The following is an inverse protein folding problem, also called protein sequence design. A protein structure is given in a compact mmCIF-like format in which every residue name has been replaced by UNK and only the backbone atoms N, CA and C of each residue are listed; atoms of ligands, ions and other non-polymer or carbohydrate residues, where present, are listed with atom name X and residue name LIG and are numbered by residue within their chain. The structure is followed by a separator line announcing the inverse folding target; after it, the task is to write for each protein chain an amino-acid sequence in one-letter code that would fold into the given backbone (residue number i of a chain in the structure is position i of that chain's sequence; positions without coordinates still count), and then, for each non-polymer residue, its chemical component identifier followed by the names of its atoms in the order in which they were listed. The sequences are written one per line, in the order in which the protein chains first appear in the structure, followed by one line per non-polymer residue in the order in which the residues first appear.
data_IF_067391362529
#
_entry.id   IF_067391362529
#
_cell.length_a   1.000
_cell.length_b   1.000
_cell.length_c   1.000
_cell.angle_alpha   90.00
_cell.angle_beta   90.00
_cell.angle_gamma   90.00
#
_symmetry.space_group_name_H-M   'P 1'
#
loop_
_entity.id
_entity.type
_entity.pdbx_description
1 polymer ?
#
# COMPACT_ATOMS: atom_id res chain seq x y z
N UNK A 1 -9.56 -9.83 32.91
CA UNK A 1 -9.21 -8.62 32.12
C UNK A 1 -10.56 -9.43 31.26
N UNK A 2 -12.08 -9.44 31.07
CA UNK A 2 -13.11 -10.27 30.34
C UNK A 2 -12.90 -9.51 28.57
N UNK A 3 -12.26 -10.11 27.69
CA UNK A 3 -12.25 -10.01 26.61
C UNK A 3 -14.06 -10.07 26.60
N UNK A 4 -15.02 -9.15 26.44
CA UNK A 4 -16.22 -9.62 26.32
C UNK A 4 -16.65 -9.60 25.33
N UNK A 5 -17.61 -10.52 24.57
CA UNK A 5 -18.27 -11.04 23.23
C UNK A 5 -19.05 -9.87 22.57
N UNK A 6 -19.05 -8.43 22.91
CA UNK A 6 -19.86 -7.52 22.51
C UNK A 6 -19.53 -6.39 21.75
N UNK A 7 -17.56 -6.76 21.03
CA UNK A 7 -17.33 -6.12 19.82
C UNK A 7 -17.86 -6.67 18.94
N UNK A 8 -18.57 -5.59 17.92
CA UNK A 8 -18.69 -5.92 16.68
C UNK A 8 -18.13 -5.84 15.64
N UNK A 9 -17.99 -7.47 15.00
CA UNK A 9 -16.70 -7.92 14.41
C UNK A 9 -16.54 -7.01 13.27
N UNK A 10 -14.85 -7.01 13.09
CA UNK A 10 -14.45 -6.28 12.26
C UNK A 10 -14.96 -6.07 10.94
N UNK A 11 -15.00 -4.97 9.94
CA UNK A 11 -15.71 -5.30 8.55
C UNK A 11 -14.75 -4.27 7.38
N UNK A 12 -14.65 -5.08 6.24
CA UNK A 12 -14.05 -4.17 5.44
C UNK A 12 -15.25 -4.25 4.31
N UNK A 13 -15.40 -2.83 3.86
CA UNK A 13 -16.39 -2.76 2.49
C UNK A 13 -15.30 -1.41 1.80
N UNK A 14 -15.27 -2.35 0.68
CA UNK A 14 -15.12 -1.37 -0.84
C UNK A 14 -15.78 -0.40 -1.20
N UNK A 15 -15.17 1.00 -1.12
CA UNK A 15 -15.66 2.01 -1.74
C UNK A 15 -15.54 2.13 -3.42
N UNK A 16 -14.66 1.81 -3.62
CA UNK A 16 -13.78 1.78 -5.00
C UNK A 16 -12.40 1.56 -5.32
N UNK A 17 -12.23 0.73 -6.42
CA UNK A 17 -11.30 -0.25 -7.05
C UNK A 17 -11.04 0.60 -8.48
N UNK A 18 -9.67 0.50 -8.66
CA UNK A 18 -9.47 0.89 -9.67
C UNK A 18 -7.67 -0.18 -10.49
N UNK A 19 -7.11 -0.17 -11.30
CA UNK A 19 -6.00 -0.48 -11.65
C UNK A 19 -4.93 -0.24 -10.85
N UNK A 20 -4.56 0.78 -10.56
CA UNK A 20 -3.70 1.50 -9.71
C UNK A 20 -4.25 2.22 -8.15
N UNK A 21 -5.53 1.87 -7.88
CA UNK A 21 -5.76 2.51 -6.28
C UNK A 21 -7.14 1.93 -6.36
N UNK A 22 -6.73 1.55 -4.70
CA UNK A 22 -8.04 0.88 -3.92
C UNK A 22 -8.15 2.14 -2.50
N UNK A 23 -9.84 2.21 -2.63
CA UNK A 23 -10.27 2.85 -1.57
C UNK A 23 -11.55 1.83 -0.86
N UNK A 24 -11.23 1.41 0.44
CA UNK A 24 -11.91 0.70 1.35
C UNK A 24 -12.21 1.78 3.12
N UNK A 25 -13.42 0.93 3.53
CA UNK A 25 -13.39 1.23 4.93
C UNK A 25 -13.13 -0.03 5.74
N UNK A 26 -12.51 0.26 6.90
CA UNK A 26 -12.58 -0.83 8.05
C UNK A 26 -12.93 -0.49 9.26
N UNK A 27 -14.33 -0.97 9.03
CA UNK A 27 -15.27 -0.22 10.56
C UNK A 27 -15.16 -1.81 11.61
N UNK A 28 -15.63 -1.40 12.94
CA UNK A 28 -15.70 -1.83 13.93
C UNK A 28 -14.22 -2.39 14.41
N UNK A 29 -12.92 -1.76 14.38
CA UNK A 29 -11.54 -2.24 14.61
C UNK A 29 -11.11 -0.73 14.96
N UNK A 30 -9.95 -1.15 15.63
CA UNK A 30 -9.22 0.10 17.05
C UNK A 30 -8.31 0.28 15.71
N UNK A 31 -7.58 1.15 16.11
CA UNK A 31 -6.56 2.12 15.61
C UNK A 31 -4.92 1.59 15.42
N UNK A 32 -5.14 0.11 16.68
CA UNK A 32 -3.52 -0.65 16.43
C UNK A 32 -3.88 -1.05 15.59
N UNK A 33 -5.01 -2.08 15.36
CA UNK A 33 -5.04 -2.54 14.16
C UNK A 33 -5.10 -2.05 12.72
N UNK A 34 -5.99 -0.72 12.46
CA UNK A 34 -5.46 -0.22 11.18
C UNK A 34 -4.56 0.30 11.27
N UNK A 35 -3.25 0.94 12.03
CA UNK A 35 -1.76 1.35 11.83
C UNK A 35 -1.11 0.14 11.28
N UNK A 36 -1.23 -1.20 12.10
CA UNK A 36 -0.76 -2.68 11.68
C UNK A 36 -1.19 -2.96 10.54
N UNK A 37 -2.20 -2.80 9.91
CA UNK A 37 -2.66 -3.20 8.20
C UNK A 37 -1.56 -2.22 7.37
N UNK A 38 -1.45 -0.95 7.59
CA UNK A 38 -0.93 0.40 7.42
C UNK A 38 0.70 -0.34 7.07
N UNK A 39 1.37 -0.46 8.01
CA UNK A 39 2.47 -0.88 8.32
C UNK A 39 3.28 -2.14 7.86
N UNK A 40 2.36 -2.91 7.28
CA UNK A 40 2.73 -4.49 6.80
C UNK A 40 2.78 -4.12 5.42
N UNK A 41 1.49 -3.49 4.68
CA UNK A 41 1.77 -2.90 3.53
C UNK A 41 2.47 -2.42 3.04
N UNK A 42 3.33 -1.01 3.70
CA UNK A 42 4.23 -0.41 3.11
C UNK A 42 5.60 -1.43 3.63
N UNK A 43 5.71 -2.03 4.70
CA UNK A 43 7.68 -2.60 4.93
C UNK A 43 7.26 -4.55 4.77
N UNK A 44 6.54 -5.06 4.71
CA UNK A 44 6.25 -6.51 5.35
C UNK A 44 5.29 -7.09 4.07
N UNK A 45 5.18 -6.92 3.02
CA UNK A 45 4.74 -7.18 1.49
C UNK A 45 5.84 -7.67 0.65
N UNK A 46 5.78 -8.83 0.60
CA UNK A 46 7.33 -9.35 -0.46
C UNK A 46 7.25 -8.80 -1.80
N UNK A 47 8.46 -8.27 -2.55
CA UNK A 47 8.42 -8.09 -3.61
C UNK A 47 9.86 -8.17 -3.97
N UNK A 48 9.71 -8.25 -5.90
CA UNK A 48 11.40 -8.28 -6.18
C UNK A 48 11.74 -6.96 -6.90
N UNK A 49 13.08 -6.85 -6.58
CA UNK A 49 13.47 -5.43 -6.87
C UNK A 49 15.05 -6.41 -7.08
N UNK A 50 15.59 -5.00 -8.36
CA UNK A 50 17.22 -5.28 -9.01
C UNK A 50 18.00 -5.19 -7.76
N UNK A 51 18.82 -5.87 -7.52
CA UNK A 51 19.88 -5.59 -6.44
C UNK A 51 20.99 -5.51 -7.04
N UNK A 52 21.51 -6.60 -7.56
CA UNK A 52 22.69 -6.35 -8.13
C UNK A 52 22.76 -5.96 -9.83
N UNK A 53 23.58 -5.18 -9.91
CA UNK A 53 24.13 -4.61 -11.47
C UNK A 53 25.54 -4.44 -11.37
N UNK A 54 25.66 -5.78 -12.52
CA UNK A 54 27.48 -5.98 -13.32
C UNK A 54 27.40 -5.08 -14.46
N UNK A 55 28.08 -4.21 -14.31
CA UNK A 55 28.10 -3.06 -15.73
C UNK A 55 29.23 -4.12 -16.30
N UNK A 56 29.13 -4.33 -17.76
CA UNK A 56 30.41 -4.80 -19.13
C UNK A 56 30.63 -3.76 -19.77
N UNK A 57 30.35 -2.60 -19.60
CA UNK A 57 30.10 -1.37 -20.39
C UNK A 57 29.42 -0.28 -20.03
N UNK A 58 29.99 1.13 -20.08
CA UNK A 58 29.23 2.14 -19.73
C UNK A 58 30.16 3.22 -20.13
N UNK A 59 29.57 3.74 -21.69
CA UNK A 59 30.76 4.47 -22.00
C UNK A 59 29.64 5.96 -22.03
N UNK A 60 28.31 6.13 -21.32
CA UNK A 60 27.70 7.08 -21.22
C UNK A 60 28.29 8.46 -20.31
N UNK A 61 27.50 9.24 -20.43
CA UNK A 61 27.74 10.38 -18.98
C UNK A 61 27.46 10.36 -17.86
N UNK A 62 26.57 9.41 -17.39
CA UNK A 62 26.08 9.02 -16.11
C UNK A 62 27.31 8.00 -15.44
N UNK A 63 27.64 8.17 -14.43
CA UNK A 63 28.28 7.25 -13.77
C UNK A 63 27.48 5.86 -13.65
N UNK A 64 28.32 5.00 -13.17
CA UNK A 64 27.58 3.46 -12.88
C UNK A 64 26.97 3.48 -11.60
N UNK A 65 26.85 4.30 -10.66
CA UNK A 65 26.47 4.15 -9.02
C UNK A 65 24.66 4.59 -9.36
N UNK A 66 24.83 5.61 -10.37
CA UNK A 66 23.54 6.71 -10.49
C UNK A 66 22.49 5.59 -11.72
N UNK A 67 23.21 5.18 -12.52
CA UNK A 67 22.10 3.57 -13.28
C UNK A 67 21.96 2.82 -11.97
N UNK A 68 22.96 2.22 -12.33
CA UNK A 68 22.37 1.30 -11.06
C UNK A 68 21.38 1.76 -9.89
N UNK A 69 21.61 2.65 -9.09
CA UNK A 69 20.57 3.20 -8.15
C UNK A 69 19.30 3.33 -9.24
N UNK A 70 18.95 4.14 -9.90
CA UNK A 70 17.55 4.53 -10.80
C UNK A 70 17.00 2.25 -11.51
N UNK A 71 18.13 2.09 -11.94
CA UNK A 71 17.24 0.60 -12.12
C UNK A 71 16.76 -0.05 -10.75
N UNK A 72 17.40 -0.18 -9.90
CA UNK A 72 17.20 -0.68 -8.42
C UNK A 72 15.86 -0.09 -8.19
N UNK A 73 15.24 1.00 -8.55
CA UNK A 73 14.28 1.69 -7.99
C UNK A 73 12.57 1.25 -8.99
N UNK A 74 13.30 0.66 -10.31
CA UNK A 74 12.30 0.32 -11.65
C UNK A 74 11.42 -0.97 -10.67
N UNK A 75 10.22 -0.44 -10.73
CA UNK A 75 9.17 -1.63 -9.97
C UNK A 75 9.44 -3.00 -10.94
N UNK A 76 9.52 -4.01 -10.33
CA UNK A 76 9.45 -5.09 -11.32
C UNK A 76 7.92 -5.83 -10.95
N UNK A 77 7.00 -6.51 -11.92
CA UNK A 77 5.54 -7.30 -11.41
C UNK A 77 6.33 -8.18 -10.43
N UNK A 78 5.22 -8.12 -9.30
CA UNK A 78 5.84 -9.01 -7.97
C UNK A 78 4.24 -9.66 -7.99
N UNK A 79 3.36 -9.57 -9.05
CA UNK A 79 2.46 -10.69 -8.73
C UNK A 79 2.91 -11.98 -8.07
N UNK A 80 4.20 -12.42 -8.43
CA UNK A 80 3.94 -14.36 -7.96
C UNK A 80 5.64 -14.13 -7.04
N UNK A 81 5.80 -12.63 -6.52
CA UNK A 81 6.92 -12.92 -5.54
C UNK A 81 6.67 -14.06 -4.58
N UNK A 82 5.53 -14.42 -4.09
CA UNK A 82 5.62 -15.85 -2.71
C UNK A 82 6.26 -16.74 -3.60
N UNK A 83 6.15 -17.05 -4.95
CA UNK A 83 6.49 -18.51 -5.62
C UNK A 83 8.23 -18.24 -5.33
N UNK A 84 9.11 -17.11 -5.62
CA UNK A 84 10.24 -17.07 -4.81
C UNK A 84 10.89 -17.10 -3.76
N UNK A 85 12.19 -17.64 -3.49
CA UNK A 85 12.80 -17.71 -2.09
C UNK A 85 13.55 -16.81 -1.78
N UNK A 86 13.47 -16.29 -0.40
CA UNK A 86 14.34 -15.16 -0.42
C UNK A 86 15.66 -15.73 -0.16
N UNK A 87 16.75 -14.88 -0.92
CA UNK A 87 18.69 -15.15 -1.24
C UNK A 87 19.17 -16.15 -0.03
N UNK A 88 18.72 -15.15 1.12
CA UNK A 88 19.46 -15.79 2.45
C UNK A 88 18.69 -16.95 3.33
N UNK A 89 17.71 -17.95 2.22
CA UNK A 89 17.52 -18.73 2.77
C UNK A 89 17.29 -19.78 1.64
N UNK A 90 17.38 -19.29 0.09
CA UNK A 90 17.55 -19.91 -0.68
C UNK A 90 19.22 -21.30 -0.45
N UNK A 91 18.92 -22.85 -0.71
CA UNK A 91 19.84 -24.15 -0.11
C UNK A 91 21.04 -23.85 -1.52
N UNK A 92 21.20 -22.43 -3.07
CA UNK A 92 22.01 -22.71 -3.85
C UNK A 92 23.11 -22.13 -3.20
N UNK A 93 24.69 -22.52 -3.91
CA UNK A 93 25.90 -21.64 -3.76
C UNK A 93 26.18 -20.30 -4.18
N UNK A 94 25.52 -20.41 -5.13
CA UNK A 94 25.30 -18.69 -5.55
C UNK A 94 23.91 -17.97 -6.00
N UNK A 95 23.70 -18.45 -7.27
CA UNK A 95 22.38 -17.99 -7.91
C UNK A 95 21.52 -19.18 -8.49
N UNK A 96 20.07 -19.38 -8.41
CA UNK A 96 19.58 -19.87 -9.17
C UNK A 96 17.64 -19.81 -9.49
N UNK A 97 17.22 -20.06 -10.05
CA UNK A 97 15.70 -19.62 -10.81
C UNK A 97 15.07 -19.47 -9.64
N UNK A 98 14.94 -20.16 -8.45
CA UNK A 98 14.16 -20.35 -7.12
C UNK A 98 14.36 -18.77 -6.50
N UNK A 99 15.24 -18.07 -6.70
CA UNK A 99 16.05 -17.16 -5.33
C UNK A 99 16.24 -15.91 -6.33
N UNK A 100 16.60 -15.64 -7.25
CA UNK A 100 16.58 -14.72 -9.03
C UNK A 100 16.07 -14.28 -9.95
N UNK A 101 15.97 -13.25 -10.70
CA UNK A 101 15.33 -13.40 -11.79
C UNK A 101 16.77 -12.08 -12.60
N UNK A 102 17.35 -12.82 -13.46
CA UNK A 102 18.34 -11.96 -14.66
C UNK A 102 17.70 -11.70 -15.91
N UNK A 103 18.21 -10.66 -16.16
CA UNK A 103 17.95 -9.16 -16.93
C UNK A 103 19.14 -8.98 -17.76
N UNK A 104 19.21 -8.35 -18.93
CA UNK A 104 20.46 -7.75 -19.92
C UNK A 104 19.77 -6.46 -20.13
N UNK A 105 20.29 -4.85 -20.39
CA UNK A 105 20.47 -3.98 -20.96
C UNK A 105 21.30 -3.94 -21.64
N UNK A 106 21.31 -4.10 -22.87
CA UNK A 106 22.14 -3.16 -23.79
C UNK A 106 22.14 -2.88 -24.91
N UNK A 107 22.37 -1.14 -25.26
CA UNK A 107 21.92 -0.38 -25.82
C UNK A 107 23.03 0.32 -26.30
N UNK A 108 23.36 0.43 -27.99
CA UNK A 108 24.07 1.43 -28.51
C UNK A 108 23.41 2.40 -29.35
N UNK A 109 23.80 3.39 -29.51
CA UNK A 109 23.22 4.51 -29.31
C UNK A 109 24.41 4.80 -31.03
N UNK A 110 23.27 4.79 -32.30
CA UNK A 110 23.95 5.37 -33.86
C UNK A 110 23.33 6.12 -34.11
N UNK A 111 22.33 6.79 -33.75
CA UNK A 111 21.75 8.37 -33.83
C UNK A 111 22.45 9.36 -33.04
N UNK A 112 22.06 10.61 -33.46
CA UNK A 112 22.39 11.62 -32.80
C UNK A 112 22.27 11.48 -31.03
N UNK A 113 21.16 11.11 -30.60
CA UNK A 113 21.04 10.70 -29.31
C UNK A 113 20.04 9.74 -29.05
N UNK A 114 20.14 8.58 -28.24
CA UNK A 114 18.84 7.21 -28.12
C UNK A 114 18.97 8.10 -26.50
N UNK A 115 17.42 8.05 -25.71
CA UNK A 115 16.89 7.51 -24.66
C UNK A 115 16.72 6.05 -24.17
N UNK A 116 17.43 5.43 -23.25
CA UNK A 116 17.28 4.04 -22.88
C UNK A 116 16.45 4.09 -22.05
N UNK A 117 15.34 2.81 -22.41
CA UNK A 117 13.97 3.02 -21.04
C UNK A 117 14.50 1.69 -20.42
N UNK A 118 12.98 1.81 -19.29
CA UNK A 118 13.19 0.06 -18.45
C UNK A 118 12.17 -0.59 -19.82
N UNK A 119 11.76 -0.56 -21.03
CA UNK A 119 11.71 -1.05 -22.13
C UNK A 119 12.57 -1.86 -22.91
N UNK A 120 13.88 -1.22 -22.73
CA UNK A 120 15.02 -2.00 -23.66
C UNK A 120 16.05 -3.00 -22.37
N UNK A 121 15.13 -3.05 -21.43
CA UNK A 121 15.33 -4.39 -20.42
C UNK A 121 14.59 -5.36 -20.98
N UNK A 122 15.52 -6.70 -21.17
CA UNK A 122 15.25 -8.16 -21.62
C UNK A 122 15.52 -9.28 -20.75
N UNK A 123 14.63 -10.20 -20.18
CA UNK A 123 15.05 -11.45 -19.43
C UNK A 123 16.30 -11.97 -20.20
N UNK A 124 17.46 -12.46 -19.26
CA UNK A 124 18.59 -13.69 -20.30
C UNK A 124 18.18 -14.73 -20.13
N UNK A 125 17.81 -15.21 -21.56
CA UNK A 125 17.74 -16.37 -22.01
C UNK A 125 18.80 -17.99 -21.32
N UNK A 126 17.85 -18.84 -20.93
CA UNK A 126 18.42 -19.87 -20.18
C UNK A 126 18.78 -19.91 -18.76
N UNK A 127 18.25 -18.89 -17.76
CA UNK A 127 18.34 -19.02 -16.62
C UNK A 127 16.54 -19.31 -15.86
N UNK A 128 15.53 -19.32 -16.37
CA UNK A 128 14.21 -19.86 -15.72
C UNK A 128 14.09 -21.09 -17.23
N UNK A 129 13.85 -22.35 -15.93
CA UNK A 129 12.55 -23.47 -16.87
C UNK A 129 11.23 -22.81 -16.77
N UNK A 130 11.23 -21.37 -16.67
CA UNK A 130 9.40 -21.18 -16.54
C UNK A 130 9.37 -20.72 -18.03
N UNK A 131 8.20 -20.94 -18.43
CA UNK A 131 7.98 -20.61 -20.18
C UNK A 131 8.29 -18.98 -20.29
N UNK A 132 8.72 -18.14 -21.01
CA UNK A 132 8.72 -16.93 -21.42
C UNK A 132 7.36 -16.15 -21.10
N UNK A 133 6.27 -16.09 -20.94
CA UNK A 133 5.47 -15.56 -20.24
C UNK A 133 5.24 -15.63 -18.98
N UNK A 134 5.93 -16.03 -18.11
CA UNK A 134 6.31 -16.14 -16.47
C UNK A 134 7.09 -15.11 -15.58
N UNK A 135 7.90 -14.73 -16.59
CA UNK A 135 9.06 -13.87 -15.87
C UNK A 135 8.55 -12.69 -15.47
N UNK A 136 8.73 -12.41 -14.47
CA UNK A 136 8.57 -10.82 -13.91
C UNK A 136 9.44 -9.98 -14.53
N UNK A 137 8.82 -8.89 -14.87
CA UNK A 137 9.27 -7.76 -16.38
C UNK A 137 9.41 -6.42 -15.47
N UNK A 138 9.79 -5.50 -15.62
CA UNK A 138 9.53 -3.75 -15.33
C UNK A 138 8.19 -3.63 -15.81
N UNK A 139 7.85 -2.63 -15.11
CA UNK A 139 5.93 -2.34 -14.82
C UNK A 139 6.46 -0.79 -14.78
N UNK A 140 5.78 -0.06 -16.39
CA UNK A 140 4.66 -0.81 -16.58
C UNK A 140 5.19 -1.04 -17.99
N UNK A 141 4.25 -2.27 -18.03
CA UNK A 141 4.61 -3.19 -19.53
C UNK A 141 3.69 -2.68 -20.75
N UNK A 142 4.62 -2.81 -21.90
CA UNK A 142 4.33 -2.24 -23.19
C UNK A 142 2.89 -2.89 -24.00
N UNK A 143 1.87 -2.06 -22.97
CA UNK A 143 0.72 -2.74 -23.63
C UNK A 143 -0.05 -1.11 -24.93
N UNK A 144 0.00 -1.88 -26.04
CA UNK A 144 -0.69 -1.88 -27.10
C UNK A 144 -1.86 -0.79 -26.74
N UNK A 145 -2.37 -0.59 -25.72
CA UNK A 145 -3.98 -0.27 -25.59
C UNK A 145 -3.92 1.15 -25.38
N UNK A 146 -3.62 1.55 -24.74
CA UNK A 146 -3.55 2.96 -23.76
C UNK A 146 -2.73 4.11 -24.33
N UNK A 147 -2.73 4.27 -25.69
CA UNK A 147 -2.23 5.62 -26.38
C UNK A 147 -2.95 6.58 -25.93
N UNK A 148 -3.45 7.17 -24.92
CA UNK A 148 -3.73 8.34 -24.10
C UNK A 148 -1.91 9.31 -24.57
N UNK A 149 -1.46 9.63 -25.25
CA UNK A 149 -0.66 10.51 -25.31
C UNK A 149 0.66 10.54 -25.30
N UNK A 150 1.55 9.80 -24.04
CA UNK A 150 2.35 9.22 -23.90
C UNK A 150 3.11 8.62 -23.29
N UNK A 151 3.61 7.09 -23.43
CA UNK A 151 4.45 6.21 -22.69
C UNK A 151 5.55 5.87 -23.26
N UNK A 152 6.17 7.33 -23.18
CA UNK A 152 7.90 7.00 -22.98
C UNK A 152 7.82 6.45 -21.45
N UNK A 153 8.89 5.11 -21.81
CA UNK A 153 9.34 4.29 -21.10
C UNK A 153 9.83 4.97 -19.75
N UNK A 154 10.16 4.29 -18.68
CA UNK A 154 10.69 4.98 -17.49
C UNK A 154 12.12 5.33 -18.19
N UNK A 155 13.03 6.67 -17.81
CA UNK A 155 13.78 6.88 -18.48
C UNK A 155 15.13 6.69 -17.60
N UNK A 156 16.36 5.61 -17.60
CA UNK A 156 17.32 5.40 -17.21
C UNK A 156 18.48 6.51 -17.56
N UNK A 157 18.68 6.32 -18.52
CA UNK A 157 20.16 7.08 -19.08
C UNK A 157 19.70 7.94 -20.80
N UNK A 158 20.33 9.08 -21.10
CA UNK A 158 20.48 9.03 -22.81
C UNK A 158 21.99 9.27 -22.99
N UNK A 159 21.86 8.94 -24.61
CA UNK A 159 23.20 7.62 -25.07
C UNK A 159 23.28 9.39 -25.78
N UNK A 160 24.61 9.71 -26.50
CA UNK A 160 24.69 9.79 -27.54
C UNK A 160 25.71 9.10 -28.62
N UNK A 161 25.44 9.99 -29.84
CA UNK A 161 25.95 8.86 -31.03
C UNK A 161 27.49 8.42 -30.45
N UNK A 162 27.63 6.92 -30.86
CA UNK A 162 28.63 6.06 -30.35
C UNK A 162 28.94 5.79 -29.09
N UNK A 163 28.06 6.16 -27.93
CA UNK A 163 27.88 6.17 -26.52
C UNK A 163 27.05 4.71 -26.43
N UNK A 164 27.59 3.38 -25.62
CA UNK A 164 26.63 2.34 -25.05
C UNK A 164 26.79 2.10 -24.43
N UNK A 165 25.72 1.13 -23.66
CA UNK A 165 25.94 0.75 -22.07
C UNK A 165 25.68 -0.31 -22.31
N UNK A 166 25.54 -1.43 -21.38
CA UNK A 166 25.72 -3.44 -21.15
C UNK A 166 25.84 -3.43 -19.80
N UNK A 167 24.88 -3.77 -19.14
CA UNK A 167 24.51 -4.44 -17.46
C UNK A 167 24.14 -5.81 -18.11
N UNK A 168 24.16 -6.16 -16.89
CA UNK A 168 23.64 -7.47 -16.74
C UNK A 168 23.16 -6.93 -14.96
N UNK A 169 21.42 -7.20 -14.68
CA UNK A 169 20.89 -6.77 -13.87
C UNK A 169 20.12 -8.29 -13.37
N UNK A 170 20.38 -8.47 -11.92
CA UNK A 170 20.01 -9.82 -10.72
C UNK A 170 18.79 -8.74 -9.93
N UNK A 171 17.40 -9.13 -10.20
CA UNK A 171 16.27 -9.39 -9.48
C UNK A 171 16.15 -10.11 -8.19
N UNK A 172 16.20 -10.17 -6.91
CA UNK A 172 16.04 -10.34 -5.58
C UNK A 172 14.49 -10.30 -5.33
N UNK A 173 13.86 -11.36 -4.08
CA UNK A 173 12.81 -11.47 -3.21
C UNK A 173 13.23 -10.34 -1.76
N UNK A 174 12.49 -9.15 -1.77
CA UNK A 174 12.74 -8.29 -0.72
C UNK A 174 11.56 -7.64 0.37
N UNK A 175 11.53 -6.84 1.07
CA UNK A 175 10.61 -6.33 1.69
C UNK A 175 11.04 -5.15 2.07
N UNK A 176 9.70 -4.23 1.98
CA UNK A 176 10.27 -2.76 2.27
C UNK A 176 10.80 -1.91 3.47
N UNK A 177 10.67 -3.06 4.50
CA UNK A 177 11.33 -2.58 5.74
C UNK A 177 13.26 -2.83 5.48
N UNK A 178 13.45 -3.37 4.75
CA UNK A 178 15.19 -3.14 4.55
C UNK A 178 15.48 -2.22 3.40
N UNK A 179 14.64 -1.95 2.29
CA UNK A 179 14.97 -0.97 1.49
C UNK A 179 13.09 -0.35 0.77
N UNK A 180 13.82 0.89 0.49
CA UNK A 180 12.32 1.51 0.11
C UNK A 180 11.86 0.86 -1.66
N UNK A 181 12.91 0.21 -2.46
CA UNK A 181 12.63 -0.33 -3.15
C UNK A 181 11.41 -1.32 -3.52
N UNK A 182 11.57 -2.12 -2.51
CA UNK A 182 10.54 -3.46 -2.34
C UNK A 182 9.18 -2.90 -1.70
N UNK A 183 8.83 -1.57 -1.26
CA UNK A 183 7.57 -0.69 -1.31
C UNK A 183 6.91 -1.00 -2.50
N UNK A 184 5.85 -1.55 -2.30
CA UNK A 184 4.54 -1.94 -3.38
C UNK A 184 3.50 -1.05 -3.43
N UNK A 185 3.23 -0.17 -1.99
CA UNK A 185 2.16 0.70 -2.76
C UNK A 185 2.38 2.11 -1.56
N UNK A 186 2.06 2.85 -1.65
CA UNK A 186 1.87 4.20 -1.08
C UNK A 186 0.37 3.53 0.00
N UNK A 187 0.02 4.20 1.03
CA UNK A 187 -1.17 3.89 1.40
C UNK A 187 -1.34 5.04 2.79
N UNK A 188 -2.54 5.47 3.03
CA UNK A 188 -2.90 6.05 4.13
C UNK A 188 -4.45 5.50 4.50
N UNK A 189 -4.65 6.38 5.85
CA UNK A 189 -5.67 6.22 6.39
C UNK A 189 -6.37 7.48 7.26
N UNK A 190 -7.60 7.26 7.30
CA UNK A 190 -8.30 8.38 7.73
C UNK A 190 -9.22 8.10 8.99
N UNK A 191 -9.73 9.12 9.55
CA UNK A 191 -11.23 8.65 10.32
C UNK A 191 -12.71 8.97 9.99
N UNK A 192 -13.46 8.47 10.40
CA UNK A 192 -14.32 8.81 9.55
C UNK A 192 -14.81 10.08 10.64
N UNK A 193 -14.83 11.21 10.18
CA UNK A 193 -15.29 12.53 11.16
C UNK A 193 -17.18 11.82 12.05
N UNK A 194 -16.98 12.08 12.90
CA UNK A 194 -18.28 12.09 13.97
C UNK A 194 -18.97 13.50 14.10
N UNK A 195 -20.26 13.84 13.62
CA UNK A 195 -20.67 15.21 13.67
C UNK A 195 -21.65 15.05 14.64
N UNK A 196 -21.35 15.83 16.08
CA UNK A 196 -22.53 16.22 17.15
C UNK A 196 -22.88 17.61 17.37
N UNK A 197 -24.42 17.73 17.04
CA UNK A 197 -25.19 19.46 16.88
C UNK A 197 -26.14 19.25 18.16
N UNK A 198 -25.31 20.40 18.85
CA UNK A 198 -26.67 20.67 20.18
C UNK A 198 -27.69 21.55 19.61
N UNK A 199 -29.17 20.24 19.29
CA UNK A 199 -30.08 20.29 18.75
C UNK A 199 -30.88 21.77 18.88
N UNK A 200 -31.22 22.20 20.63
CA UNK A 200 -31.96 23.34 21.26
C UNK A 200 -31.03 24.72 20.78
N UNK A 201 -29.67 24.68 20.42
CA UNK A 201 -28.91 25.53 20.25
C UNK A 201 -29.36 25.53 18.39
N UNK A 202 -29.39 24.90 18.13
CA UNK A 202 -29.62 25.16 16.38
C UNK A 202 -30.82 25.45 16.24
N UNK A 203 -31.90 25.21 16.91
CA UNK A 203 -33.85 25.35 16.18
C UNK A 203 -33.52 26.90 16.63
N UNK A 204 -32.74 27.76 17.55
CA UNK A 204 -32.46 28.96 18.06
C UNK A 204 -31.71 30.01 16.78
N UNK A 205 -31.09 29.73 15.66
CA UNK A 205 -30.87 29.89 15.14
C UNK A 205 -31.55 30.30 13.54
N UNK A 206 -31.18 31.61 13.15
CA UNK A 206 -31.81 32.25 12.11
C UNK A 206 -32.04 31.97 11.04
N UNK A 207 -32.31 31.56 9.69
CA UNK A 207 -32.55 30.88 8.11
C UNK A 207 -30.69 31.09 7.47
N UNK A 208 -30.86 32.85 7.90
CA UNK A 208 -29.50 32.92 7.39
C UNK A 208 -28.48 32.41 8.01
N UNK A 209 -28.07 32.65 9.10
CA UNK A 209 -27.38 32.04 9.92
C UNK A 209 -26.91 30.71 9.73
N UNK A 210 -28.05 30.30 9.08
CA UNK A 210 -27.72 28.43 9.45
C UNK A 210 -27.18 28.29 7.67
N UNK A 211 -27.58 29.27 7.08
CA UNK A 211 -26.55 29.11 5.34
C UNK A 211 -25.57 29.36 5.27
N UNK A 212 -25.05 30.87 6.29
CA UNK A 212 -24.05 30.99 5.69
C UNK A 212 -22.73 30.36 6.90
N UNK A 213 -23.77 28.90 7.98
CA UNK A 213 -22.79 28.03 8.63
C UNK A 213 -22.48 26.58 7.97
N UNK A 214 -23.81 26.84 6.57
CA UNK A 214 -23.63 25.92 5.55
C UNK A 214 -22.21 26.24 4.53
N UNK A 215 -22.22 27.46 4.14
CA UNK A 215 -21.34 27.91 3.86
C UNK A 215 -19.85 28.52 3.82
N UNK A 216 -19.82 28.11 5.33
CA UNK A 216 -18.37 28.54 5.99
C UNK A 216 -17.11 26.98 5.79
N UNK A 217 -17.96 26.13 5.33
CA UNK A 217 -17.26 24.89 4.98
C UNK A 217 -17.02 25.01 3.71
N UNK A 218 -15.49 25.05 3.41
CA UNK A 218 -14.57 25.10 2.34
C UNK A 218 -14.94 23.45 1.07
N UNK A 219 -15.02 22.48 2.02
CA UNK A 219 -15.08 21.70 1.36
C UNK A 219 -16.92 21.01 1.36
N UNK A 220 -17.58 22.00 1.25
CA UNK A 220 -19.11 21.72 1.11
C UNK A 220 -19.73 20.26 2.05
N UNK A 221 -19.09 20.03 3.42
CA UNK A 221 -19.60 19.19 4.16
C UNK A 221 -20.94 19.18 4.22
N UNK A 222 -21.76 20.37 4.60
CA UNK A 222 -22.90 20.53 5.28
C UNK A 222 -23.46 21.36 4.12
N UNK A 223 -24.96 20.86 3.87
CA UNK A 223 -26.05 21.41 2.49
C UNK A 223 -27.34 22.15 3.78
N UNK A 224 -27.20 23.60 2.89
CA UNK A 224 -28.99 23.99 3.97
C UNK A 224 -29.81 23.96 2.63
N UNK A 225 -31.15 23.30 2.86
CA UNK A 225 -32.52 23.23 2.55
C UNK A 225 -33.22 24.24 2.83
N UNK A 226 -32.70 25.54 2.33
CA UNK A 226 -34.18 26.49 2.61
C UNK A 226 -35.40 26.62 2.45
N UNK A 227 -36.61 26.78 2.90
CA UNK A 227 -37.86 26.49 2.98
C UNK A 227 -37.98 26.80 1.48
N UNK A 228 -38.70 25.42 0.98
CA UNK A 228 -39.68 25.65 -0.21
C UNK A 228 -39.21 24.95 -1.58
N UNK A 229 -40.01 23.75 -1.87
CA UNK A 229 -40.01 22.49 -3.25
C UNK A 229 -38.97 22.07 -2.86
N UNK A 230 -39.06 20.44 -2.93
CA UNK A 230 -38.72 19.16 -2.90
C UNK A 230 -37.93 18.30 -1.71
N UNK A 231 -39.17 18.20 -0.40
CA UNK A 231 -38.99 17.04 0.09
C UNK A 231 -40.07 15.66 -0.15
N UNK A 232 -39.07 15.06 -0.52
CA UNK A 232 -40.31 13.59 -0.48
C UNK A 232 -40.10 13.38 0.76
N UNK A 233 -41.33 12.97 1.82
CA UNK A 233 -41.87 12.19 2.77
C UNK A 233 -40.63 12.32 3.97
N UNK A 234 -41.71 12.88 5.21
CA UNK A 234 -40.84 12.95 6.37
C UNK A 234 -40.06 12.10 7.20
N UNK A 235 -38.83 12.23 7.33
CA UNK A 235 -38.60 11.19 8.54
C UNK A 235 -37.36 12.06 9.31
N UNK A 236 -37.85 11.67 10.54
CA UNK A 236 -37.20 12.80 11.93
C UNK A 236 -35.89 13.41 12.00
N UNK A 237 -35.65 14.70 12.29
CA UNK A 237 -34.57 15.72 11.82
C UNK A 237 -34.76 17.00 11.25
N UNK A 238 -34.16 18.02 12.18
CA UNK A 238 -34.41 19.00 11.32
C UNK A 238 -34.02 19.65 9.88
N UNK A 239 -35.08 19.87 9.17
CA UNK A 239 -34.94 19.29 7.47
C UNK A 239 -34.14 19.95 6.99
N UNK A 240 -33.69 21.38 7.55
CA UNK A 240 -33.01 22.74 6.57
C UNK A 240 -31.58 22.79 6.83
N UNK A 241 -30.56 21.78 7.20
CA UNK A 241 -29.15 21.03 7.45
C UNK A 241 -29.23 20.03 7.76
N UNK A 242 -28.33 19.64 6.37
CA UNK A 242 -27.76 18.46 6.80
C UNK A 242 -25.96 18.21 6.54
N UNK A 243 -26.01 16.94 7.47
CA UNK A 243 -24.14 16.68 6.69
C UNK A 243 -24.51 15.78 5.43
N UNK A 244 -23.99 16.26 4.35
CA UNK A 244 -24.05 15.34 3.12
C UNK A 244 -22.91 14.69 2.70
N UNK A 245 -21.55 15.35 2.93
CA UNK A 245 -20.21 14.96 2.63
C UNK A 245 -19.05 14.84 4.03
N UNK A 246 -19.67 13.97 4.69
CA UNK A 246 -19.17 13.84 5.71
C UNK A 246 -17.38 13.61 5.52
N UNK A 247 -17.40 12.58 5.24
CA UNK A 247 -15.75 12.45 3.88
C UNK A 247 -14.91 13.61 3.57
N UNK A 248 -15.57 14.56 3.17
CA UNK A 248 -14.28 15.90 2.53
C UNK A 248 -14.06 16.99 3.88
N UNK A 249 -14.56 16.17 5.14
CA UNK A 249 -14.27 17.18 6.60
C UNK A 249 -12.50 17.08 6.67
N UNK A 250 -11.58 18.45 6.47
CA UNK A 250 -10.35 18.24 6.85
C UNK A 250 -10.37 18.44 8.22
N UNK A 251 -11.14 18.80 9.14
CA UNK A 251 -11.00 19.40 10.59
C UNK A 251 -10.35 20.65 10.50
N UNK A 252 -10.96 21.42 9.89
CA UNK A 252 -10.32 23.14 9.63
C UNK A 252 -11.00 23.85 11.00
N UNK A 253 -11.75 23.53 11.66
CA UNK A 253 -12.91 24.05 12.25
C UNK A 253 -13.54 25.52 12.36
N UNK A 254 -13.11 25.55 10.95
CA UNK A 254 -14.02 26.85 10.17
C UNK A 254 -15.69 27.10 10.58
N UNK A 255 -15.93 26.18 10.40
CA UNK A 255 -17.45 25.56 10.89
C UNK A 255 -17.77 26.07 12.74
N UNK A 256 -16.80 25.55 13.68
CA UNK A 256 -16.83 25.74 14.66
C UNK A 256 -16.38 26.81 14.96
N UNK A 257 -15.51 27.81 14.03
CA UNK A 257 -15.07 29.04 14.59
C UNK A 257 -16.57 30.12 14.08
N UNK A 258 -16.90 29.64 13.22
CA UNK A 258 -18.05 30.63 12.91
C UNK A 258 -19.15 30.79 13.39
N UNK A 259 -19.65 29.26 14.51
CA UNK A 259 -20.75 28.95 15.66
C UNK A 259 -20.09 29.66 16.51
N UNK A 260 -18.68 30.33 17.21
CA UNK A 260 -18.59 30.66 17.98
C UNK A 260 -18.64 32.00 17.88
N UNK A 261 -18.24 32.77 16.22
CA UNK A 261 -18.78 34.00 16.19
C UNK A 261 -20.26 34.94 16.48
N UNK A 262 -21.73 34.11 16.60
CA UNK A 262 -22.40 33.66 16.59
C UNK A 262 -22.86 33.28 17.96
N UNK A 263 -21.38 33.30 19.06
CA UNK A 263 -22.08 33.00 20.43
C UNK A 263 -22.30 31.66 20.92
N UNK A 264 -22.28 30.58 19.78
CA UNK A 264 -22.75 29.44 20.07
C UNK A 264 -21.33 28.54 20.38
N UNK A 265 -20.50 28.13 21.71
CA UNK A 265 -19.47 27.61 21.73
C UNK A 265 -19.94 25.68 21.43
N UNK A 266 -20.77 25.18 21.56
CA UNK A 266 -20.93 24.35 21.54
C UNK A 266 -22.09 23.53 20.42
N UNK A 267 -22.36 24.17 19.79
CA UNK A 267 -23.56 24.21 18.84
C UNK A 267 -22.93 23.21 17.63
N UNK A 268 -21.36 22.84 17.36
CA UNK A 268 -20.85 21.65 16.71
C UNK A 268 -19.84 21.28 16.97
N UNK A 269 -19.76 19.84 17.49
CA UNK A 269 -18.52 18.99 17.73
C UNK A 269 -18.05 17.88 16.42
N UNK A 270 -17.21 18.05 15.97
CA UNK A 270 -16.50 17.14 15.18
C UNK A 270 -15.54 16.66 16.05
N UNK A 271 -15.38 15.10 16.05
CA UNK A 271 -14.77 14.41 16.50
C UNK A 271 -14.06 13.07 15.54
N UNK A 272 -13.08 12.52 15.67
CA UNK A 272 -12.21 11.37 14.72
C UNK A 272 -13.37 9.91 15.09
N UNK A 273 -13.69 9.70 14.48
CA UNK A 273 -14.26 7.96 14.77
C UNK A 273 -13.27 6.54 14.54
N UNK A 274 -12.75 6.75 16.01
CA UNK A 274 -11.68 5.63 16.55
C UNK A 274 -12.47 3.98 16.19
N UNK A 275 -13.51 4.07 15.38
CA UNK A 275 -13.91 3.09 15.36
C UNK A 275 -14.11 2.53 13.23
N UNK A 276 -13.65 3.45 13.10
CA UNK A 276 -14.29 3.48 11.60
C UNK A 276 -12.77 4.64 10.69
N UNK A 277 -12.07 3.50 9.66
CA UNK A 277 -11.03 3.85 8.91
C UNK A 277 -11.03 3.78 7.93
N UNK A 278 -11.33 4.78 6.76
CA UNK A 278 -11.09 5.24 5.24
C UNK A 278 -9.47 5.06 5.23
N UNK A 279 -9.40 3.64 4.30
CA UNK A 279 -7.75 3.42 3.67
C UNK A 279 -8.02 4.13 2.19
N UNK A 280 -6.57 4.26 1.76
CA UNK A 280 -6.77 4.93 0.22
C UNK A 280 -4.34 4.26 0.25
N UNK A 281 -4.95 3.05 -0.68
CA UNK A 281 -3.96 2.06 -1.39
C UNK A 281 -3.67 2.63 -2.99
N UNK A 282 -2.57 3.13 -3.21
CA UNK A 282 -2.13 3.52 -4.24
C UNK A 282 -0.72 2.42 -4.31
N UNK A 283 -0.97 2.01 -5.80
CA UNK A 283 0.29 0.91 -6.15
C UNK A 283 0.88 1.32 -7.04
N UNK A 284 1.76 0.79 -7.08
CA UNK A 284 3.41 1.08 -7.83
C UNK A 284 2.93 0.85 -9.26
N UNK A 285 1.70 -0.64 -9.26
CA UNK A 285 2.10 -1.17 -10.45
C UNK A 285 2.72 -2.38 -9.93
N UNK A 286 3.61 -2.25 -9.36
CA UNK A 286 4.07 -3.98 -8.72
C UNK A 286 2.81 -5.26 -8.69
N UNK A 287 2.22 -4.81 -8.20
CA UNK A 287 0.93 -6.12 -7.10
C UNK A 287 -0.18 -5.08 -7.52
N UNK A 288 -1.22 -5.62 -7.70
CA UNK A 288 -2.43 -5.28 -7.43
C UNK A 288 -3.10 -4.48 -6.13
N UNK A 289 -3.90 -3.39 -6.69
CA UNK A 289 -3.83 -3.13 -5.07
C UNK A 289 -4.80 -3.61 -3.58
N UNK A 290 -5.86 -5.05 -4.52
CA UNK A 290 -6.68 -5.62 -4.14
C UNK A 290 -5.71 -6.83 -3.45
N UNK A 291 -4.92 -7.55 -4.28
CA UNK A 291 -4.04 -8.08 -4.02
C UNK A 291 -3.09 -7.90 -2.97
N UNK A 292 -2.64 -6.44 -2.89
CA UNK A 292 -1.61 -5.63 -1.85
C UNK A 292 -2.20 -5.80 -0.59
N UNK A 293 -3.53 -5.63 -0.55
CA UNK A 293 -4.78 -5.48 0.63
C UNK A 293 -4.80 -7.26 1.68
N UNK A 294 -5.01 -8.26 0.30
CA UNK A 294 -4.81 -9.73 0.90
C UNK A 294 -3.60 -10.53 1.25
N UNK A 295 -2.40 -10.21 0.46
CA UNK A 295 -1.17 -10.44 0.87
C UNK A 295 -1.02 -9.59 2.59
N UNK A 296 -1.07 -8.08 2.90
CA UNK A 296 -1.11 -7.79 4.02
C UNK A 296 -1.78 -8.55 5.12
N UNK A 297 -3.17 -9.25 4.93
CA UNK A 297 -4.02 -9.22 5.78
C UNK A 297 -3.41 -11.16 5.84
N UNK A 298 -2.86 -11.59 4.99
CA UNK A 298 -2.20 -13.07 5.44
C UNK A 298 -0.99 -13.11 6.05
N UNK A 299 -0.02 -12.09 5.96
CA UNK A 299 1.44 -11.73 6.48
C UNK A 299 0.80 -11.05 8.46
N UNK A 300 -0.21 -11.07 8.54
CA UNK A 300 -1.06 -10.67 9.53
C UNK A 300 -1.10 -11.68 10.44
N UNK A 301 -1.98 -12.52 9.79
CA UNK A 301 -2.31 -13.96 10.35
C UNK A 301 -0.86 -14.97 10.54
N UNK A 302 -0.14 -15.14 9.59
CA UNK A 302 1.32 -15.75 9.58
C UNK A 302 1.86 -15.67 11.06
N UNK A 303 2.39 -14.02 11.04
CA UNK A 303 2.40 -13.72 12.19
C UNK A 303 1.67 -14.01 13.39
N UNK A 304 0.69 -14.07 14.08
CA UNK A 304 -0.25 -14.44 15.18
C UNK A 304 -0.07 -15.85 15.10
N UNK A 305 -0.12 -16.45 14.13
CA UNK A 305 0.06 -17.75 14.03
C UNK A 305 1.71 -18.47 14.48
N UNK A 306 2.66 -17.82 14.10
CA UNK A 306 3.80 -17.55 14.86
C UNK A 306 4.16 -17.70 16.35
N UNK A 307 3.65 -16.73 16.84
CA UNK A 307 3.25 -16.19 18.03
C UNK A 307 2.61 -16.91 19.18
N UNK A 308 1.24 -17.55 18.64
CA UNK A 308 0.56 -18.47 19.15
C UNK A 308 1.46 -20.06 19.27
N UNK A 309 2.57 -20.18 17.89
CA UNK A 309 3.14 -21.60 18.39
C UNK A 309 4.25 -21.11 19.44
N UNK A 310 4.72 -20.56 19.34
CA UNK A 310 5.62 -19.96 20.03
C UNK A 310 5.26 -19.96 21.68
N UNK A 311 4.23 -19.09 22.01
CA UNK A 311 3.39 -19.30 23.47
C UNK A 311 3.43 -20.73 23.84
N UNK A 312 2.78 -21.60 22.93
CA UNK A 312 2.27 -22.99 23.30
C UNK A 312 3.29 -23.82 23.44
N UNK A 313 4.90 -23.67 23.06
CA UNK A 313 5.66 -24.36 23.45
C UNK A 313 6.23 -23.73 24.41
N UNK A 314 6.51 -22.15 24.60
CA UNK A 314 6.89 -21.52 26.35
C UNK A 314 5.77 -22.57 26.99
N UNK A 315 4.65 -22.23 27.10
CA UNK A 315 3.71 -22.56 28.31
C UNK A 315 3.85 -24.54 28.26
N UNK A 316 4.45 -25.05 27.59
CA UNK A 316 4.90 -26.52 27.23
C UNK A 316 6.13 -26.59 28.44
N UNK A 317 7.45 -25.88 28.08
CA UNK A 317 8.18 -25.70 28.80
C UNK A 317 8.04 -25.58 30.16
N UNK A 318 7.39 -24.48 30.66
CA UNK A 318 7.01 -24.16 32.02
C UNK A 318 6.31 -25.07 32.97
N UNK A 319 5.50 -25.15 32.21
CA UNK A 319 4.44 -26.96 33.34
C UNK A 319 5.36 -27.86 33.11
N UNK A 320 6.48 -28.05 32.37
CA UNK A 320 7.04 -29.26 32.59
C UNK A 320 6.66 -30.40 32.00
N UNK A 321 5.90 -30.45 30.78
CA UNK A 321 4.99 -31.59 30.02
C UNK A 321 6.09 -31.36 28.89
N UNK A 322 7.30 -30.96 28.56
CA UNK A 322 8.22 -31.16 27.22
C UNK A 322 9.42 -31.45 28.07
N UNK A 323 9.81 -32.81 27.62
CA UNK A 323 11.66 -33.08 28.08
C UNK A 323 11.98 -32.98 26.77
N UNK A 324 13.29 -31.33 27.42
CA UNK A 324 14.42 -31.40 26.69
C UNK A 324 15.09 -32.21 25.88
N UNK A 325 15.03 -33.00 25.00
CA UNK A 325 16.03 -33.80 24.25
C UNK A 325 17.44 -32.31 23.75
N UNK A 326 18.56 -32.44 24.25
CA UNK A 326 19.85 -31.49 24.23
C UNK A 326 20.06 -31.70 23.30
N UNK A 327 19.66 -30.74 22.50
CA UNK A 327 20.54 -30.87 21.23
C UNK A 327 21.37 -29.76 20.79
N UNK A 328 22.35 -29.32 20.23
CA UNK A 328 23.52 -28.68 20.22
C UNK A 328 22.76 -27.29 19.85
N UNK A 329 23.66 -26.23 20.77
CA UNK A 329 23.43 -24.84 20.87
C UNK A 329 23.82 -23.78 19.22
N UNK A 330 22.97 -23.74 18.80
CA UNK A 330 22.91 -22.90 17.34
C UNK A 330 21.80 -22.20 17.69
N UNK A 331 21.42 -20.60 17.92
CA UNK A 331 20.60 -19.48 17.98
C UNK A 331 19.28 -19.91 17.00
N UNK A 332 18.07 -19.66 17.29
CA UNK A 332 16.89 -20.69 16.52
C UNK A 332 16.76 -19.36 15.58
N UNK A 333 17.07 -19.19 14.11
CA UNK A 333 16.88 -18.43 13.26
C UNK A 333 15.65 -19.55 12.27
N UNK A 334 14.13 -19.02 12.73
CA UNK A 334 13.39 -20.06 12.09
C UNK A 334 13.08 -20.76 10.88
N UNK A 335 13.64 -22.36 10.84
CA UNK A 335 12.85 -22.81 10.14
C UNK A 335 11.20 -23.08 10.21
N UNK A 336 10.98 -22.88 9.47
CA UNK A 336 9.48 -23.20 9.49
C UNK A 336 9.58 -24.40 8.45
N UNK A 337 9.24 -25.99 8.78
CA UNK A 337 9.53 -27.02 7.67
C UNK A 337 8.42 -27.17 6.58
N UNK A 338 8.49 -27.94 5.58
CA UNK A 338 7.73 -27.92 3.97
C UNK A 338 6.38 -28.33 4.72
N UNK A 339 5.44 -28.27 3.80
CA UNK A 339 4.76 -29.29 3.40
C UNK A 339 4.60 -29.83 1.56
N UNK A 340 4.88 -31.13 1.64
CA UNK A 340 4.83 -31.76 0.14
C UNK A 340 3.04 -32.06 0.60
N UNK A 341 2.48 -31.65 -0.74
CA UNK A 341 1.34 -32.20 -1.15
C UNK A 341 0.90 -33.08 -2.31
N UNK A 342 1.27 -34.55 -1.91
CA UNK A 342 -0.44 -35.31 -2.52
C UNK A 342 -1.39 -34.95 -2.13
#
# INVERSE_FOLDING_TARGET
MEWAPRQAKPTIDIISLSRHRMEFLLANSDVGTANAIRRIILSEIPSLAIEVVTVLENTSVMHDEYIAHRLGLLPIDSSLAHEYEYRDRCQCSDKCSRCTVDYVLESKCTDDSKVVTHFDIVPEMGGSGRGDSSIPMPVPRQDFSNFAGSTEGIPIVKLKRGQSLHMKLTATKGLGKFHAKWIVANVGYSTEPRFTFNHAAFEHLSTDNKAQLAASCPRGVYQYFGGAQMAPQKLWGTVDFKVVNKTNCIYCDECINFARELGHRDLIKIEPDETRFRFSIESTGAIPPEKILEVALLVLEEKMTILHSSFTEAQARALGTSTTFRGDSRAPHGSSTMLDLD
#
